data_IF_836227622243
#
_entry.id   IF_836227622243
#
_cell.length_a   1.000
_cell.length_b   1.000
_cell.length_c   1.000
_cell.angle_alpha   90.00
_cell.angle_beta   90.00
_cell.angle_gamma   90.00
#
_symmetry.space_group_name_H-M   'P 1'
#
loop_
_entity.id
_entity.type
_entity.pdbx_description
1 polymer ?
#
# COMPACT_ATOMS: atom_id res chain seq x y z
N UNK A 1 -23.64 2.22 11.50
CA UNK A 1 -22.79 2.15 12.31
C UNK A 1 -21.51 3.03 12.07
N UNK A 2 -21.23 4.26 12.72
CA UNK A 2 -19.98 5.32 12.47
C UNK A 2 -19.26 4.90 12.34
N UNK A 3 -18.03 4.86 11.90
CA UNK A 3 -16.81 4.37 11.84
C UNK A 3 -16.17 6.01 11.68
N UNK A 4 -16.84 7.00 12.57
CA UNK A 4 -16.28 8.16 12.88
C UNK A 4 -14.80 8.12 13.47
N UNK A 5 -13.70 8.69 11.92
CA UNK A 5 -12.18 8.70 12.41
C UNK A 5 -11.81 8.06 13.75
N UNK A 6 -11.35 6.84 14.08
CA UNK A 6 -10.69 6.03 14.96
C UNK A 6 -9.33 6.73 14.24
N UNK A 7 -8.69 7.64 14.92
CA UNK A 7 -6.91 7.64 14.71
C UNK A 7 -6.34 6.79 14.63
N UNK A 8 -5.77 6.52 13.26
CA UNK A 8 -4.39 5.94 13.54
C UNK A 8 -3.16 6.16 14.01
N UNK A 9 -3.05 5.46 15.18
CA UNK A 9 -1.31 6.32 15.62
C UNK A 9 -0.33 5.58 14.74
N UNK A 10 -0.06 7.14 13.77
CA UNK A 10 1.02 7.17 13.13
C UNK A 10 2.28 6.40 13.43
N UNK A 11 2.91 6.65 15.13
CA UNK A 11 4.00 6.16 15.30
C UNK A 11 3.92 4.45 15.52
N UNK A 12 2.76 4.27 14.94
CA UNK A 12 2.80 2.42 14.65
C UNK A 12 3.23 2.11 13.43
N UNK A 13 3.26 2.89 12.62
CA UNK A 13 3.29 2.55 11.18
C UNK A 13 5.46 2.66 11.29
N UNK A 14 5.98 1.51 10.48
CA UNK A 14 7.17 1.32 9.94
C UNK A 14 7.55 1.85 8.09
N UNK A 15 8.54 2.36 8.22
CA UNK A 15 8.60 2.60 6.40
C UNK A 15 9.80 1.37 6.45
N UNK A 16 9.79 0.77 5.53
CA UNK A 16 11.19 0.44 5.24
C UNK A 16 11.69 0.11 3.39
N UNK A 17 12.59 0.20 3.33
CA UNK A 17 13.06 0.06 2.22
C UNK A 17 13.35 -1.25 1.50
N UNK A 18 13.03 -2.22 0.51
CA UNK A 18 12.83 -3.43 0.43
C UNK A 18 13.26 -3.51 -1.53
N UNK A 19 14.04 -4.31 -1.71
CA UNK A 19 14.18 -5.07 -3.10
C UNK A 19 13.55 -6.26 -3.15
N UNK A 20 12.55 -5.65 -4.55
CA UNK A 20 11.47 -6.52 -4.73
C UNK A 20 11.33 -6.69 -6.78
N UNK A 21 11.11 -7.91 -7.12
CA UNK A 21 10.65 -7.30 -8.54
C UNK A 21 9.93 -6.88 -8.94
N UNK A 22 9.74 -5.75 -9.29
CA UNK A 22 8.17 -5.08 -10.17
C UNK A 22 6.85 -6.06 -10.11
N UNK A 23 6.11 -5.40 -9.67
CA UNK A 23 4.44 -6.12 -9.72
C UNK A 23 4.12 -5.90 -10.96
N UNK A 24 4.20 -4.93 -11.55
CA UNK A 24 3.58 -4.99 -12.72
C UNK A 24 4.59 -5.57 -13.95
N UNK A 25 4.92 -6.26 -14.80
CA UNK A 25 4.92 -6.64 -16.24
C UNK A 25 6.79 -7.74 -15.66
N UNK A 26 7.37 -7.95 -16.60
CA UNK A 26 8.68 -9.01 -16.38
C UNK A 26 9.82 -7.84 -16.24
N UNK A 27 10.79 -8.25 -15.32
CA UNK A 27 11.63 -7.85 -15.01
C UNK A 27 12.64 -8.24 -14.30
N UNK A 28 13.78 -8.83 -15.13
CA UNK A 28 15.09 -9.66 -14.97
C UNK A 28 15.56 -9.21 -13.69
N UNK A 29 15.43 -7.85 -13.04
CA UNK A 29 16.47 -7.10 -12.19
C UNK A 29 14.95 -6.86 -11.11
N UNK A 30 15.15 -6.53 -9.47
CA UNK A 30 14.89 -6.08 -8.32
C UNK A 30 15.20 -4.63 -8.62
N UNK A 31 13.49 -3.86 -8.06
CA UNK A 31 13.71 -2.58 -7.75
C UNK A 31 13.51 -2.57 -6.24
N UNK A 32 14.15 -1.11 -5.90
CA UNK A 32 13.72 -0.32 -4.39
C UNK A 32 12.06 -0.39 -4.61
N UNK A 33 11.71 -0.46 -3.02
CA UNK A 33 9.98 -0.63 -3.12
C UNK A 33 10.14 0.06 -1.73
N UNK A 34 9.23 1.42 -1.19
CA UNK A 34 8.98 1.35 0.23
C UNK A 34 7.58 0.45 0.81
N UNK A 35 8.29 -0.17 1.58
CA UNK A 35 6.81 -1.20 1.87
C UNK A 35 6.43 0.07 3.77
N UNK A 36 5.28 -0.40 3.61
CA UNK A 36 4.45 0.40 4.60
C UNK A 36 4.25 -0.89 5.79
N UNK A 37 5.01 -1.21 6.55
CA UNK A 37 4.80 -2.34 7.68
C UNK A 37 3.78 -1.90 8.54
N UNK A 38 2.41 -2.63 8.93
CA UNK A 38 1.58 -2.38 9.63
C UNK A 38 1.26 -3.36 10.27
N UNK A 39 0.93 -3.39 11.77
CA UNK A 39 0.73 -4.13 13.17
C UNK A 39 -0.98 -4.81 13.05
N UNK A 40 -1.83 -4.00 12.03
CA UNK A 40 -3.18 -4.92 11.91
C UNK A 40 -3.43 -4.64 11.06
N UNK A 41 -4.68 -5.78 10.46
CA UNK A 41 -5.17 -6.07 9.04
C UNK A 41 -6.25 -4.22 9.00
N UNK A 42 -6.86 -4.09 9.62
CA UNK A 42 -7.71 -2.51 10.25
C UNK A 42 -6.87 -1.87 9.12
N UNK A 43 -5.32 -1.29 9.94
CA UNK A 43 -4.38 -0.23 9.31
C UNK A 43 -3.56 -0.94 7.73
N UNK A 44 -3.72 -2.27 7.82
CA UNK A 44 -3.11 -2.37 5.98
C UNK A 44 -4.27 -1.19 5.45
N UNK A 45 -5.67 -2.21 5.42
CA UNK A 45 -6.70 -1.53 4.33
C UNK A 45 -6.68 -0.61 4.29
N UNK A 46 -6.64 0.32 5.72
CA UNK A 46 -6.72 2.00 5.42
C UNK A 46 -5.72 2.53 4.59
N UNK A 47 -4.32 1.81 5.23
CA UNK A 47 -3.31 2.71 3.93
C UNK A 47 -3.27 2.69 2.83
N UNK A 48 -3.89 1.49 2.18
CA UNK A 48 -3.87 0.72 1.01
C UNK A 48 -5.18 1.64 0.51
N UNK A 49 -5.93 1.98 1.03
CA UNK A 49 -7.19 2.53 0.76
C UNK A 49 -6.81 4.24 0.45
N UNK A 50 -5.92 4.46 1.15
CA UNK A 50 -4.96 5.85 1.17
C UNK A 50 -4.59 5.82 -0.45
N UNK A 51 -3.64 4.79 -0.78
CA UNK A 51 -2.97 5.16 -1.73
C UNK A 51 -4.28 4.78 -3.15
N UNK A 52 -4.96 3.79 -3.26
CA UNK A 52 -5.98 3.84 -3.84
C UNK A 52 -6.76 4.92 -4.57
N UNK A 53 -7.59 5.70 -3.34
CA UNK A 53 -8.01 7.20 -3.55
C UNK A 53 -7.10 7.83 -3.80
N UNK A 54 -5.55 7.87 -3.89
CA UNK A 54 -4.24 8.86 -4.46
C UNK A 54 -4.46 8.94 -5.66
N UNK A 55 -3.99 7.50 -5.76
CA UNK A 55 -3.95 6.85 -7.72
C UNK A 55 -5.55 7.26 -8.51
N UNK A 56 -6.87 6.97 -7.44
CA UNK A 56 -8.09 7.32 -8.53
C UNK A 56 -7.87 9.39 -8.68
N UNK A 57 -7.10 10.03 -8.31
CA UNK A 57 -7.38 11.46 -8.47
C UNK A 57 -5.88 11.96 -9.48
N UNK A 58 -5.30 10.99 -9.76
CA UNK A 58 -4.22 11.56 -10.44
C UNK A 58 -3.89 10.80 -11.80
N UNK A 59 -3.36 11.81 -12.92
CA UNK A 59 -3.39 10.74 -14.16
C UNK A 59 -2.42 9.43 -14.14
N UNK A 60 -2.82 8.63 -14.86
CA UNK A 60 -2.37 7.17 -15.05
C UNK A 60 -0.76 7.26 -15.08
N UNK A 61 0.27 8.14 -15.74
CA UNK A 61 1.69 8.25 -15.65
C UNK A 61 2.16 8.88 -14.57
N UNK A 62 1.08 9.30 -13.43
CA UNK A 62 2.02 9.44 -11.77
C UNK A 62 1.57 8.52 -10.70
N UNK A 63 0.58 7.88 -11.29
CA UNK A 63 0.06 6.14 -10.22
C UNK A 63 1.26 5.56 -9.48
N UNK A 64 0.78 5.49 -8.33
CA UNK A 64 1.53 4.82 -7.13
C UNK A 64 1.48 3.41 -7.62
N UNK A 65 2.58 2.54 -8.05
CA UNK A 65 2.99 0.84 -8.48
C UNK A 65 2.41 0.25 -6.83
N UNK A 66 1.31 -0.39 -6.56
CA UNK A 66 1.54 -1.07 -4.93
C UNK A 66 0.93 -2.06 -5.20
N UNK A 67 1.18 -3.06 -4.14
CA UNK A 67 1.17 -4.49 -3.51
C UNK A 67 0.43 -4.12 -2.32
N UNK A 68 -0.78 -5.35 -2.06
CA UNK A 68 -1.30 -5.42 -0.11
C UNK A 68 -0.82 -7.09 -0.14
N UNK A 69 -0.57 -7.60 1.01
CA UNK A 69 -0.38 -8.65 1.33
C UNK A 69 -1.83 -9.68 1.88
N UNK A 70 -2.58 -8.72 1.39
CA UNK A 70 -4.06 -8.77 2.41
C UNK A 70 -4.66 -10.01 1.55
N UNK A 71 -4.91 -10.94 2.36
CA UNK A 71 -5.38 -12.55 1.76
C UNK A 71 -6.62 -12.40 1.53
N UNK A 72 -7.79 -11.32 0.96
CA UNK A 72 -8.87 -10.58 0.94
C UNK A 72 -8.91 -10.83 -1.22
N UNK A 73 -7.48 -10.63 -1.94
CA UNK A 73 -7.55 -10.21 -2.86
C UNK A 73 -8.25 -10.92 -3.28
N UNK A 74 -9.50 -11.20 -4.26
CA UNK A 74 -10.53 -11.84 -5.21
C UNK A 74 -9.76 -11.41 -6.30
N UNK A 75 -8.91 -12.53 -7.41
CA UNK A 75 -8.69 -12.65 -8.57
C UNK A 75 -9.44 -12.24 -9.42
#
# INVERSE_FOLDING_TARGET
>A
KDDEGETIDMTMLRIEYVKAFPIRGYHPEKLIYLCIVTNTKKQRSIALNIILKHNSEIEDMYKLETASDDTKAYY
#
